data_IF_686521195055
#
_entry.id   IF_686521195055
#
_cell.length_a   1.000
_cell.length_b   1.000
_cell.length_c   1.000
_cell.angle_alpha   90.00
_cell.angle_beta   90.00
_cell.angle_gamma   90.00
#
_symmetry.space_group_name_H-M   'P 1'
#
loop_
_entity.id
_entity.type
_entity.pdbx_description
1 polymer ?
#
# COMPACT_ATOMS: atom_id res chain seq x y z
N UNK A 1 -6.83 20.71 -10.35
CA UNK A 1 -6.37 20.52 -8.65
C UNK A 1 -6.32 19.09 -8.61
N UNK A 2 -4.80 19.11 -7.71
CA UNK A 2 -3.99 18.14 -7.65
C UNK A 2 -4.84 16.86 -7.07
N UNK A 3 -5.04 15.53 -7.57
CA UNK A 3 -5.58 14.25 -7.56
C UNK A 3 -4.52 13.42 -6.67
N UNK A 4 -4.39 13.46 -5.12
CA UNK A 4 -3.51 12.65 -4.91
C UNK A 4 -3.91 11.35 -3.89
N UNK A 5 -3.94 9.97 -4.85
CA UNK A 5 -4.18 8.97 -4.35
C UNK A 5 -4.09 8.64 -2.50
N UNK A 6 -5.19 8.69 -1.99
CA UNK A 6 -5.08 8.31 -0.76
C UNK A 6 -4.24 7.34 -0.48
N UNK A 7 -3.26 6.99 -0.46
CA UNK A 7 -2.59 5.59 -0.34
C UNK A 7 -2.81 5.59 1.44
N UNK A 8 -3.92 4.81 1.87
CA UNK A 8 -4.23 4.48 3.28
C UNK A 8 -2.66 3.45 3.28
N UNK A 9 -2.47 3.98 4.42
CA UNK A 9 -0.99 3.54 5.37
C UNK A 9 -1.95 2.50 6.16
N UNK A 10 -1.51 0.98 5.74
CA UNK A 10 -2.01 -0.27 6.65
C UNK A 10 -1.20 -0.28 8.09
N UNK A 11 -0.11 -0.23 7.71
CA UNK A 11 0.78 0.23 8.62
C UNK A 11 1.81 1.18 8.69
N UNK A 12 2.54 1.26 10.06
CA UNK A 12 3.68 2.53 9.89
C UNK A 12 4.69 1.96 10.52
N UNK A 13 5.88 1.86 10.81
CA UNK A 13 6.87 2.05 12.09
C UNK A 13 8.34 1.72 11.45
N UNK A 14 9.40 1.38 12.00
CA UNK A 14 10.80 0.83 11.63
C UNK A 14 11.06 -0.72 11.58
N UNK A 15 11.99 -0.61 11.14
CA UNK A 15 12.70 -1.83 10.78
C UNK A 15 13.28 -2.30 12.10
N UNK A 16 13.16 -3.47 12.70
CA UNK A 16 14.22 -4.17 13.98
C UNK A 16 15.59 -4.94 13.36
N UNK A 17 15.36 -5.65 12.72
CA UNK A 17 16.59 -6.05 11.80
C UNK A 17 16.88 -6.17 10.60
N UNK A 18 17.87 -5.73 9.70
CA UNK A 18 18.59 -5.91 8.56
C UNK A 18 19.07 -7.61 8.68
N UNK A 19 17.85 -8.39 7.86
CA UNK A 19 18.61 -9.56 7.49
C UNK A 19 19.49 -10.19 6.30
N UNK A 20 18.94 -9.53 5.11
CA UNK A 20 19.12 -9.52 3.71
C UNK A 20 18.90 -8.20 2.97
N UNK A 21 18.79 -8.23 1.62
CA UNK A 21 18.31 -7.40 0.60
C UNK A 21 16.48 -7.44 0.43
N UNK A 22 16.18 -8.54 0.24
CA UNK A 22 14.83 -9.13 0.16
C UNK A 22 14.06 -9.79 1.39
N UNK A 23 14.84 -9.96 2.30
CA UNK A 23 14.28 -10.15 3.93
C UNK A 23 14.61 -8.96 5.10
N UNK A 24 13.70 -9.03 5.80
CA UNK A 24 14.08 -7.90 7.07
C UNK A 24 12.88 -8.35 8.07
N UNK A 25 13.43 -7.91 9.12
CA UNK A 25 12.33 -7.98 10.46
C UNK A 25 11.78 -6.34 10.84
N UNK A 26 10.43 -6.33 11.16
CA UNK A 26 9.85 -5.58 11.50
C UNK A 26 9.72 -5.13 12.60
N UNK A 27 9.90 -3.72 13.39
CA UNK A 27 9.39 -3.56 14.79
C UNK A 27 8.19 -4.20 15.20
N UNK A 28 8.28 -3.91 16.86
CA UNK A 28 7.42 -4.43 17.62
C UNK A 28 5.85 -3.72 17.15
N UNK A 29 5.74 -2.90 16.34
CA UNK A 29 4.32 -1.97 16.34
C UNK A 29 3.64 -3.17 14.76
N UNK A 30 4.41 -3.66 14.51
CA UNK A 30 3.78 -4.22 13.11
C UNK A 30 3.09 -5.58 13.73
N UNK A 31 1.85 -5.99 13.46
CA UNK A 31 1.52 -7.38 13.42
C UNK A 31 2.01 -8.52 13.38
N UNK A 32 2.10 -9.34 14.25
CA UNK A 32 3.17 -10.47 14.32
C UNK A 32 2.31 -11.90 13.44
N UNK A 33 0.98 -11.73 13.19
CA UNK A 33 0.03 -12.47 12.20
C UNK A 33 0.77 -12.87 10.92
N UNK A 34 1.09 -14.29 10.83
CA UNK A 34 1.30 -14.75 9.71
C UNK A 34 0.90 -14.24 8.59
N UNK A 35 1.50 -14.10 7.40
CA UNK A 35 0.28 -13.70 5.85
C UNK A 35 -0.53 -12.52 6.46
N UNK A 36 -0.19 -11.42 6.98
CA UNK A 36 -0.95 -10.77 7.02
C UNK A 36 -0.87 -9.20 6.38
N UNK A 37 0.84 -9.11 6.07
CA UNK A 37 1.10 -8.32 4.72
C UNK A 37 1.21 -8.91 3.30
N UNK A 38 0.65 -10.25 2.99
CA UNK A 38 1.14 -10.72 2.44
C UNK A 38 0.31 -10.45 0.99
N UNK A 39 1.17 -10.35 -0.37
CA UNK A 39 -0.05 -9.06 -1.72
C UNK A 39 0.05 -8.03 -1.54
N UNK A 40 0.95 -7.30 0.07
CA UNK A 40 0.84 -5.86 0.01
C UNK A 40 1.82 -5.43 -0.55
N UNK A 41 2.00 -3.58 -0.40
CA UNK A 41 3.88 -2.92 -0.67
C UNK A 41 3.63 -2.53 0.55
N UNK A 42 5.35 -2.50 0.88
CA UNK A 42 6.46 -1.91 1.25
C UNK A 42 7.14 -0.51 0.89
N UNK A 43 7.04 0.57 1.47
CA UNK A 43 7.63 1.41 1.09
C UNK A 43 8.90 1.46 1.55
N UNK A 44 10.15 1.73 1.89
CA UNK A 44 11.22 1.68 2.89
C UNK A 44 12.04 3.12 1.72
N UNK A 45 12.73 3.67 2.04
CA UNK A 45 13.79 5.03 1.47
C UNK A 45 13.15 5.35 0.19
N UNK A 46 12.01 5.57 -0.09
CA UNK A 46 11.57 5.73 -0.96
C UNK A 46 10.95 4.82 -1.83
N UNK A 47 11.90 3.43 -1.51
CA UNK A 47 11.51 1.99 -2.49
C UNK A 47 10.26 1.43 -2.29
N UNK A 48 9.51 1.27 -2.92
CA UNK A 48 8.27 0.57 -2.90
C UNK A 48 8.77 -0.65 -3.36
N UNK A 49 8.51 -2.14 -2.84
CA UNK A 49 8.42 -3.47 -2.74
C UNK A 49 6.70 -4.27 -2.80
N UNK A 50 6.89 -5.51 -3.66
CA UNK A 50 5.66 -6.08 -3.17
C UNK A 50 5.99 -7.09 -2.14
N UNK A 51 5.32 -7.57 -0.71
CA UNK A 51 5.71 -8.59 0.17
C UNK A 51 5.39 -10.22 -0.55
N UNK A 52 5.99 -10.79 -0.58
CA UNK A 52 5.75 -12.13 -1.04
C UNK A 52 5.55 -13.27 0.15
N UNK A 53 6.30 -12.60 1.43
CA UNK A 53 5.92 -13.38 2.89
C UNK A 53 5.84 -12.67 3.99
N UNK A 54 5.31 -12.86 4.73
CA UNK A 54 5.13 -12.98 6.55
C UNK A 54 5.42 -13.79 7.16
N UNK A 55 6.33 -13.38 8.16
CA UNK A 55 5.56 -15.03 9.38
C UNK A 55 7.17 -14.85 10.23
N UNK A 56 7.39 -16.02 10.78
CA UNK A 56 8.52 -16.59 11.36
C UNK A 56 9.96 -16.56 10.93
N UNK A 57 10.16 -16.72 9.92
CA UNK A 57 11.21 -16.71 8.82
C UNK A 57 11.15 -16.52 7.36
N UNK A 58 11.62 -15.93 6.75
CA UNK A 58 12.32 -15.68 5.66
C UNK A 58 11.66 -16.55 4.73
N UNK A 59 10.96 -16.27 3.18
CA UNK A 59 9.98 -16.86 2.40
C UNK A 59 8.92 -18.05 3.38
N UNK A 60 8.22 -17.30 4.27
CA UNK A 60 7.68 -18.57 4.78
C UNK A 60 6.48 -17.83 5.80
N UNK A 61 5.46 -17.86 5.69
CA UNK A 61 4.18 -17.61 6.05
C UNK A 61 3.55 -18.77 7.46
N UNK A 62 3.79 -19.76 7.77
CA UNK A 62 3.62 -21.03 8.19
C UNK A 62 3.68 -20.55 10.14
N UNK A 63 3.91 -19.55 10.35
CA UNK A 63 4.07 -19.41 12.20
C UNK A 63 4.15 -17.88 11.91
N UNK A 64 3.67 -17.61 13.18
CA UNK A 64 3.33 -16.54 13.36
C UNK A 64 5.11 -15.52 13.97
N UNK A 65 5.24 -14.14 13.12
CA UNK A 65 6.24 -13.47 13.63
C UNK A 65 6.32 -11.77 12.26
N UNK A 66 7.46 -11.19 12.61
CA UNK A 66 7.45 -9.92 12.36
C UNK A 66 8.68 -10.43 10.82
N UNK A 67 9.30 -11.29 10.11
CA UNK A 67 10.37 -11.56 9.06
C UNK A 67 9.29 -11.57 8.10
N UNK A 68 9.33 -10.20 6.96
CA UNK A 68 9.38 -9.76 5.82
C UNK A 68 10.14 -10.77 4.78
N UNK A 69 9.34 -11.06 3.73
CA UNK A 69 10.01 -10.78 2.71
C UNK A 69 9.66 -10.83 1.08
N UNK A 70 10.37 -9.99 0.27
CA UNK A 70 10.24 -9.09 -0.42
C UNK A 70 9.99 -9.91 -1.71
N UNK A 71 9.25 -10.00 -3.16
CA UNK A 71 9.25 -9.94 -4.42
C UNK A 71 10.61 -9.72 -5.29
N UNK A 72 11.02 -8.89 -4.74
CA UNK A 72 12.27 -8.02 -5.86
C UNK A 72 12.65 -7.74 -4.53
N UNK A 73 13.99 -7.79 -4.49
CA UNK A 73 15.41 -7.14 -3.57
C UNK A 73 15.52 -5.76 -3.75
N UNK A 74 15.29 -4.79 -2.87
CA UNK A 74 16.25 -3.60 -2.18
C UNK A 74 17.40 -3.65 -3.02
N UNK A 75 18.34 -2.58 -3.59
CA UNK A 75 19.30 -2.36 -3.79
C UNK A 75 20.55 -2.75 -3.19
N UNK A 76 19.94 -2.09 -1.64
CA UNK A 76 20.84 -2.14 -0.50
C UNK A 76 20.01 -2.46 0.30
N UNK A 77 20.68 -3.46 1.08
CA UNK A 77 19.50 -3.99 2.46
C UNK A 77 19.19 -3.10 3.25
N UNK A 78 17.60 -3.13 3.81
CA UNK A 78 16.82 -1.72 5.00
C UNK A 78 17.56 -2.11 5.99
N UNK A 79 18.09 -1.03 6.67
CA UNK A 79 19.20 -1.25 7.74
C UNK A 79 18.16 -0.85 8.85
N UNK A 80 18.62 -1.65 10.12
CA UNK A 80 17.71 -1.11 11.93
C UNK A 80 17.82 0.15 11.83
N UNK A 81 16.59 0.46 11.66
CA UNK A 81 15.74 1.85 12.20
C UNK A 81 15.08 2.59 11.45
N UNK A 82 15.57 2.28 10.21
CA UNK A 82 14.74 2.25 8.91
C UNK A 82 12.94 2.73 8.97
N UNK A 83 12.66 3.74 8.72
CA UNK A 83 10.53 4.09 8.51
C UNK A 83 10.40 2.87 7.65
N UNK A 84 9.45 2.92 7.34
CA UNK A 84 8.84 1.89 6.82
C UNK A 84 7.13 2.13 6.55
N UNK A 85 6.24 2.27 5.52
CA UNK A 85 5.01 1.96 5.69
C UNK A 85 4.64 1.11 4.52
N UNK A 86 3.46 0.40 5.40
CA UNK A 86 2.74 -1.02 3.99
C UNK A 86 1.64 -0.34 3.70
N UNK A 87 0.94 -0.73 2.50
CA UNK A 87 -0.02 0.05 2.13
C UNK A 87 -0.74 -1.50 1.08
N UNK A 88 -1.79 -1.68 1.07
CA UNK A 88 -2.71 -2.10 0.30
C UNK A 88 -2.66 -1.91 -1.24
N UNK A 89 -2.21 -3.51 -2.13
CA UNK A 89 -2.28 -2.77 -3.17
C UNK A 89 -3.80 -2.18 -3.83
N UNK A 90 -3.69 -0.84 -4.06
CA UNK A 90 -5.08 -0.51 -4.86
C UNK A 90 -4.47 -0.55 -6.20
N UNK A 91 -4.71 -1.49 -6.86
CA UNK A 91 -4.58 -1.43 -8.32
C UNK A 91 -5.10 -0.14 -8.54
N UNK A 92 -4.57 0.53 -9.26
CA UNK A 92 -4.46 2.19 -9.87
C UNK A 92 -5.79 1.19 -10.73
N UNK A 93 -7.18 2.10 -10.06
CA UNK A 93 -8.30 2.12 -10.32
C UNK A 93 -7.94 3.48 -11.08
N UNK A 94 -8.31 3.59 -12.29
CA UNK A 94 -8.35 5.05 -12.94
C UNK A 94 -9.64 4.98 -12.52
N UNK A 95 -10.06 6.20 -11.44
CA UNK A 95 -11.22 6.46 -11.21
C UNK A 95 -11.19 7.50 -12.48
N UNK A 96 -11.54 6.89 -13.28
CA UNK A 96 -12.10 8.01 -14.45
C UNK A 96 -13.55 8.20 -13.89
N UNK A 97 -13.71 9.37 -13.57
CA UNK A 97 -14.71 10.09 -12.93
C UNK A 97 -15.63 9.92 -14.11
N UNK A 98 -16.78 9.05 -14.05
CA UNK A 98 -17.87 9.29 -14.99
C UNK A 98 -18.90 10.01 -14.19
N UNK A 99 -18.04 11.70 -14.27
CA UNK A 99 -18.75 12.69 -14.34
C UNK A 99 -20.04 12.34 -15.32
N UNK A 100 -21.18 11.86 -14.39
CA UNK A 100 -22.75 12.33 -14.98
C UNK A 100 -22.61 13.72 -14.78
N UNK A 101 -22.19 14.24 -16.45
CA UNK A 101 -22.18 15.80 -16.79
C UNK A 101 -24.19 15.69 -16.68
N UNK A 102 -24.48 16.23 -15.71
CA UNK A 102 -25.78 16.52 -15.55
C UNK A 102 -25.53 18.16 -16.34
N UNK A 103 -25.56 17.94 -17.53
CA UNK A 103 -26.26 19.24 -18.16
C UNK A 103 -27.42 19.53 -18.23
N UNK A 104 -27.52 20.53 -17.26
CA UNK A 104 -28.37 21.17 -16.95
C UNK A 104 -28.65 22.76 -18.25
N UNK A 105 -29.50 22.44 -19.17
CA UNK A 105 -29.37 23.77 -20.34
C UNK A 105 -30.51 24.19 -20.32
N UNK A 106 -31.43 25.32 -19.71
CA UNK A 106 -32.08 26.18 -19.68
C UNK A 106 -32.83 26.07 -21.36
N UNK A 107 -33.61 25.61 -21.83
CA UNK A 107 -34.57 26.01 -23.06
C UNK A 107 -35.75 26.64 -22.79
N UNK A 108 -36.05 27.46 -22.48
CA UNK A 108 -37.30 28.33 -22.61
C UNK A 108 -38.18 27.90 -23.24
N UNK A 109 -39.26 27.56 -22.75
CA UNK A 109 -40.48 27.73 -23.96
C UNK A 109 -41.58 28.39 -22.73
N UNK A 110 -42.23 29.23 -23.27
CA UNK A 110 -43.12 30.82 -22.42
C UNK A 110 -44.06 29.44 -22.52
N UNK A 111 -45.01 29.93 -21.26
CA UNK A 111 -46.56 29.53 -21.44
C UNK A 111 -47.72 30.66 -22.62
N UNK A 112 -48.01 29.87 -23.00
CA UNK A 112 -49.01 30.53 -24.10
C UNK A 112 -50.68 30.20 -23.71
N UNK A 113 -51.37 30.55 -22.73
CA UNK A 113 -52.61 30.16 -22.70
C UNK A 113 -53.33 30.13 -23.72
N UNK A 114 -54.69 29.70 -24.00
CA UNK A 114 -55.73 29.84 -24.40
C UNK A 114 -56.88 28.75 -24.44
#
# INVERSE_FOLDING_TARGET
>A
VKSSAAVSKEDVGSVAAANTASSFTLGSTASASAGAYVGMAINIGGFTRNISHHGAAASSSAADGRVVTVGTAFATAPSAGDAYFVTKFEALVPTTKRVCKMSGGEDGRSYVGT
#
